data_IF_346817870604
#
_entry.id   IF_346817870604
#
_cell.length_a   1.000
_cell.length_b   1.000
_cell.length_c   1.000
_cell.angle_alpha   90.00
_cell.angle_beta   90.00
_cell.angle_gamma   90.00
#
_symmetry.space_group_name_H-M   'P 1'
#
loop_
_entity.id
_entity.type
_entity.pdbx_description
1 polymer ?
#
# COMPACT_ATOMS: atom_id res chain seq x y z
N UNK A 1 5.70 21.84 -15.78
CA UNK A 1 4.39 22.89 -15.39
C UNK A 1 3.89 21.21 -14.71
N UNK A 2 3.43 21.49 -13.33
CA UNK A 2 2.80 20.34 -12.50
C UNK A 2 1.74 20.60 -13.18
N UNK A 3 1.02 19.61 -12.68
CA UNK A 3 -0.51 19.51 -13.18
C UNK A 3 -1.70 20.34 -12.02
N UNK A 4 -2.57 21.54 -12.51
CA UNK A 4 -3.74 22.17 -11.44
C UNK A 4 -3.76 21.38 -10.31
N UNK A 5 -3.79 19.90 -9.80
CA UNK A 5 -4.23 19.02 -8.91
C UNK A 5 -2.95 19.26 -7.83
N UNK A 6 -1.78 19.23 -8.37
CA UNK A 6 -0.77 18.73 -7.81
C UNK A 6 -0.36 19.86 -6.25
N UNK A 7 -0.20 19.53 -5.08
CA UNK A 7 -0.18 20.15 -3.83
C UNK A 7 -0.88 21.06 -3.45
N UNK A 8 -2.62 20.59 -3.81
CA UNK A 8 -3.80 21.68 -3.64
C UNK A 8 -4.68 20.67 -2.74
N UNK A 9 -4.66 19.19 -2.55
CA UNK A 9 -4.91 18.56 -1.52
C UNK A 9 -3.65 18.09 -0.13
N UNK A 10 -4.33 17.87 0.80
CA UNK A 10 -2.75 17.42 1.64
C UNK A 10 -3.85 16.07 2.57
N UNK A 11 -2.95 15.31 2.86
CA UNK A 11 -3.32 14.52 4.30
C UNK A 11 -2.77 15.02 5.13
N UNK A 12 -3.87 15.60 6.03
CA UNK A 12 -3.77 15.97 7.52
C UNK A 12 -3.50 15.19 8.56
N UNK A 13 -4.04 14.16 8.58
CA UNK A 13 -3.99 13.31 9.51
C UNK A 13 -3.79 11.56 9.50
N UNK A 14 -3.71 11.17 10.12
CA UNK A 14 -3.11 9.62 9.91
C UNK A 14 -3.24 8.70 11.00
N UNK A 15 -4.21 7.80 11.11
CA UNK A 15 -4.52 6.55 12.53
C UNK A 15 -4.64 5.12 11.72
N UNK A 16 -3.77 4.63 12.89
CA UNK A 16 -4.35 2.94 12.67
C UNK A 16 -4.49 1.97 13.93
N UNK A 17 -4.72 0.85 13.84
CA UNK A 17 -5.14 0.20 15.31
C UNK A 17 -3.54 -0.36 15.40
N UNK A 18 -3.93 -1.06 16.60
CA UNK A 18 -2.59 -2.19 16.26
C UNK A 18 -2.52 -3.34 15.53
N UNK A 19 -1.76 -3.45 14.79
CA UNK A 19 -1.81 -4.82 13.95
C UNK A 19 -1.73 -5.75 14.58
N UNK A 20 -2.16 -7.27 14.00
CA UNK A 20 -2.22 -8.21 13.95
C UNK A 20 -3.60 -9.87 14.48
N UNK A 21 -3.50 -9.81 15.64
CA UNK A 21 -4.79 -10.63 15.70
C UNK A 21 -5.96 -9.60 16.26
N UNK A 22 -7.13 -8.94 16.50
CA UNK A 22 -8.04 -8.82 16.95
C UNK A 22 -9.35 -9.91 17.26
N UNK A 23 -9.30 -10.78 17.91
CA UNK A 23 -10.38 -11.76 18.54
C UNK A 23 -11.99 -11.37 19.35
N UNK A 24 -12.62 -11.42 18.49
CA UNK A 24 -13.80 -10.62 19.08
C UNK A 24 -14.54 -9.27 18.40
N UNK A 25 -13.24 -8.78 17.44
CA UNK A 25 -13.53 -6.99 17.00
C UNK A 25 -14.17 -7.47 15.34
N UNK A 26 -15.02 -6.28 15.37
CA UNK A 26 -15.22 -6.41 14.10
C UNK A 26 -14.81 -5.01 13.31
N UNK A 27 -14.92 -5.32 11.77
CA UNK A 27 -14.19 -4.20 10.92
C UNK A 27 -14.51 -2.73 10.92
N UNK A 28 -16.26 -2.59 11.24
CA UNK A 28 -16.78 -1.41 11.73
C UNK A 28 -15.60 -1.07 12.96
N UNK A 29 -15.69 -1.69 14.16
CA UNK A 29 -14.94 -0.78 15.33
C UNK A 29 -13.80 -0.76 15.15
N UNK A 30 -13.18 -1.42 14.61
CA UNK A 30 -11.66 -1.23 13.64
C UNK A 30 -11.26 0.15 13.08
N UNK A 31 -12.55 0.48 12.17
CA UNK A 31 -12.03 1.22 11.37
C UNK A 31 -12.22 2.88 12.02
N UNK A 32 -13.15 2.65 13.17
CA UNK A 32 -13.95 3.52 14.19
C UNK A 32 -12.56 3.92 14.76
N UNK A 33 -11.85 3.23 15.62
CA UNK A 33 -11.02 3.65 16.23
C UNK A 33 -9.88 4.22 15.64
N UNK A 34 -8.96 3.87 13.98
CA UNK A 34 -8.12 4.23 13.00
C UNK A 34 -8.84 5.86 12.54
N UNK A 35 -9.99 5.93 12.70
CA UNK A 35 -10.57 7.33 11.83
C UNK A 35 -10.84 8.20 13.09
N UNK A 36 -10.71 7.78 14.24
CA UNK A 36 -10.90 8.92 15.77
C UNK A 36 -9.35 8.81 15.60
N UNK A 37 -8.25 8.52 15.52
CA UNK A 37 -6.84 8.54 15.75
C UNK A 37 -6.51 9.17 14.77
N UNK A 38 -6.79 9.34 13.46
CA UNK A 38 -6.34 10.04 11.90
C UNK A 38 -7.32 11.42 12.67
N UNK A 39 -8.50 11.58 12.89
CA UNK A 39 -9.66 13.19 13.20
C UNK A 39 -8.02 13.57 14.49
N UNK A 40 -7.90 13.03 15.13
CA UNK A 40 -7.05 13.47 16.67
C UNK A 40 -5.54 13.61 16.02
N UNK A 41 -5.31 12.94 14.69
CA UNK A 41 -3.20 13.33 14.70
C UNK A 41 -3.99 14.38 13.72
N UNK A 42 -5.06 15.39 12.73
CA UNK A 42 -5.17 16.22 12.47
C UNK A 42 -5.45 17.37 12.90
N UNK A 43 -5.95 17.28 13.99
CA UNK A 43 -6.44 18.25 15.08
C UNK A 43 -8.27 18.58 14.56
N UNK A 44 -8.74 17.43 13.93
CA UNK A 44 -10.40 17.71 13.07
C UNK A 44 -11.52 17.31 13.94
N UNK A 45 -12.10 18.34 14.15
CA UNK A 45 -13.42 17.73 14.62
C UNK A 45 -14.30 16.69 13.74
N UNK A 46 -14.76 15.71 14.43
CA UNK A 46 -15.73 14.63 13.75
C UNK A 46 -16.82 15.14 12.76
N UNK A 47 -17.40 16.58 13.07
CA UNK A 47 -18.37 16.93 12.95
C UNK A 47 -18.54 17.84 11.43
N UNK A 48 -16.88 17.75 11.06
CA UNK A 48 -16.54 18.39 10.30
C UNK A 48 -16.39 17.64 8.93
N UNK A 49 -16.36 16.20 8.58
CA UNK A 49 -16.32 15.14 8.00
C UNK A 49 -17.33 15.26 7.01
N UNK A 50 -17.73 15.07 5.70
CA UNK A 50 -18.74 15.35 5.12
C UNK A 50 -18.12 14.69 3.76
N UNK A 51 -16.94 13.79 3.63
CA UNK A 51 -16.34 12.61 2.61
C UNK A 51 -16.02 11.73 3.20
N UNK A 52 -16.64 10.44 2.87
CA UNK A 52 -15.91 8.90 3.76
C UNK A 52 -16.42 8.05 2.68
N UNK A 53 -14.64 7.80 2.01
CA UNK A 53 -14.35 6.49 0.95
C UNK A 53 -14.24 5.39 1.84
N UNK A 54 -14.56 4.16 1.37
CA UNK A 54 -14.00 3.18 2.20
C UNK A 54 -13.62 1.68 1.58
N UNK A 55 -12.93 0.96 1.77
CA UNK A 55 -12.59 -0.31 1.42
C UNK A 55 -13.73 -1.19 1.93
N UNK A 56 -14.72 -2.05 1.28
CA UNK A 56 -15.27 -3.25 2.13
C UNK A 56 -14.08 -4.09 2.98
N UNK A 57 -13.99 -4.92 3.90
CA UNK A 57 -13.61 -5.65 4.18
C UNK A 57 -13.74 -7.20 3.42
N UNK A 58 -12.08 -8.30 3.17
CA UNK A 58 -11.94 -9.03 2.14
C UNK A 58 -12.34 -10.15 2.54
N UNK A 59 -12.10 -10.50 4.11
CA UNK A 59 -12.49 -11.28 4.87
C UNK A 59 -13.89 -11.56 4.95
N UNK A 60 -15.29 -10.59 4.96
CA UNK A 60 -16.71 -11.24 4.75
C UNK A 60 -17.23 -9.83 4.12
N UNK A 61 -18.28 -10.34 3.21
CA UNK A 61 -18.74 -9.18 2.58
C UNK A 61 -19.90 -8.55 2.79
N UNK A 62 -19.85 -7.16 2.82
CA UNK A 62 -20.94 -6.71 3.88
C UNK A 62 -21.42 -5.50 2.85
N UNK A 63 -22.70 -5.74 2.71
CA UNK A 63 -23.50 -4.80 1.72
C UNK A 63 -23.61 -3.66 1.98
N UNK A 64 -23.39 -2.38 1.88
CA UNK A 64 -23.71 -1.28 2.05
C UNK A 64 -22.67 -0.90 3.19
N UNK A 65 -21.64 -1.22 3.12
CA UNK A 65 -20.26 -0.81 4.52
C UNK A 65 -20.25 0.35 4.71
N UNK A 66 -19.94 1.63 3.88
CA UNK A 66 -19.86 2.56 3.87
C UNK A 66 -20.80 3.52 4.36
N UNK A 67 -21.97 3.32 4.37
CA UNK A 67 -23.23 3.69 5.24
C UNK A 67 -23.37 3.26 6.65
N UNK A 68 -23.18 1.81 6.96
CA UNK A 68 -23.12 1.10 8.38
C UNK A 68 -21.55 1.82 8.94
N UNK A 69 -20.55 1.70 8.73
CA UNK A 69 -19.40 2.85 9.29
C UNK A 69 -19.78 4.14 9.14
N UNK A 70 -20.43 5.34 8.69
CA UNK A 70 -20.79 6.11 8.81
C UNK A 70 -21.88 6.17 9.93
N UNK A 71 -23.27 5.19 10.50
CA UNK A 71 -23.62 5.24 10.80
C UNK A 71 -22.59 5.10 12.49
N UNK A 72 -21.93 3.54 12.24
CA UNK A 72 -20.89 3.74 13.73
C UNK A 72 -20.14 4.57 13.87
N UNK A 73 -20.24 5.57 13.42
CA UNK A 73 -18.91 7.10 13.27
C UNK A 73 -20.20 8.29 14.18
N UNK A 74 -21.21 7.76 13.68
CA UNK A 74 -22.43 9.02 13.61
C UNK A 74 -22.09 10.35 12.74
N UNK A 75 -21.69 9.91 11.61
CA UNK A 75 -21.61 10.42 10.78
C UNK A 75 -22.67 10.70 9.41
N UNK A 76 -22.75 11.89 8.66
CA UNK A 76 -23.54 12.05 7.62
C UNK A 76 -23.06 12.74 6.33
N UNK A 77 -22.01 11.65 5.39
CA UNK A 77 -21.58 12.25 5.00
C UNK A 77 -22.00 12.94 3.38
N UNK A 78 -21.65 13.80 2.68
CA UNK A 78 -21.91 14.55 1.55
C UNK A 78 -21.97 13.21 0.90
N UNK A 79 -20.56 12.64 0.33
CA UNK A 79 -20.35 11.87 -0.61
C UNK A 79 -19.48 11.00 -0.28
N UNK A 80 -19.32 9.98 -1.13
CA UNK A 80 -18.41 8.49 -0.13
C UNK A 80 -19.29 7.30 -0.91
N UNK A 81 -18.68 6.30 -0.44
CA UNK A 81 -18.95 5.08 -0.54
C UNK A 81 -17.62 3.65 -0.58
N UNK A 82 -18.09 3.01 -0.79
CA UNK A 82 -17.36 1.34 -1.31
C UNK A 82 -16.43 1.42 -2.28
N UNK A 83 -15.23 1.46 -2.56
CA UNK A 83 -14.33 1.38 -3.76
C UNK A 83 -13.70 0.27 -3.61
N UNK A 84 -13.53 -0.79 -4.59
CA UNK A 84 -12.50 -1.90 -4.56
C UNK A 84 -11.84 -2.39 -5.84
N UNK A 85 -10.62 -1.89 -5.77
CA UNK A 85 -9.35 -2.27 -6.32
C UNK A 85 -8.27 -3.05 -6.01
N UNK A 86 -8.69 -4.06 -5.05
CA UNK A 86 -7.63 -4.79 -4.16
C UNK A 86 -7.18 -3.72 -3.22
N UNK A 87 -5.61 -4.66 -3.28
CA UNK A 87 -4.93 -3.15 -2.22
C UNK A 87 -4.72 -2.47 -2.81
N UNK A 88 -5.22 -2.06 -4.41
CA UNK A 88 -4.64 -0.48 -4.58
C UNK A 88 -5.75 0.61 -4.21
N UNK A 89 -6.98 0.32 -3.34
CA UNK A 89 -7.69 0.49 -3.25
C UNK A 89 -7.78 1.97 -2.53
N UNK A 90 -6.86 1.90 -1.57
CA UNK A 90 -6.13 3.11 -0.58
C UNK A 90 -5.89 3.89 -0.97
N UNK A 91 -4.74 3.88 -2.48
CA UNK A 91 -4.69 5.11 -3.24
C UNK A 91 -5.42 5.66 -4.12
N UNK A 92 -6.64 4.21 -4.64
CA UNK A 92 -7.43 4.96 -5.55
C UNK A 92 -8.46 5.76 -4.72
N UNK A 93 -8.45 5.24 -3.60
CA UNK A 93 -9.90 6.39 -2.80
C UNK A 93 -9.32 7.50 -2.38
N UNK A 94 -7.88 7.73 -2.16
CA UNK A 94 -7.21 8.84 -2.01
C UNK A 94 -6.95 9.52 -3.10
N UNK A 95 -7.08 9.38 -4.25
CA UNK A 95 -7.05 9.93 -5.85
C UNK A 95 -9.04 10.60 -5.79
N UNK A 96 -9.68 9.76 -5.46
CA UNK A 96 -10.97 9.88 -5.76
C UNK A 96 -11.21 10.83 -4.90
N UNK A 97 -10.95 10.94 -3.29
CA UNK A 97 -11.42 11.85 -2.58
C UNK A 97 -10.54 13.12 -2.53
N UNK A 98 -9.29 13.14 -3.26
CA UNK A 98 -8.73 14.52 -3.64
C UNK A 98 -9.68 15.50 -5.20
N UNK A 99 -10.14 14.59 -6.07
CA UNK A 99 -11.07 15.09 -7.07
C UNK A 99 -12.44 15.72 -6.61
N UNK A 100 -13.05 14.96 -5.56
CA UNK A 100 -14.04 15.28 -4.84
C UNK A 100 -13.92 16.63 -3.79
N UNK A 101 -12.57 16.84 -3.35
CA UNK A 101 -12.35 18.05 -2.79
C UNK A 101 -12.41 19.39 -3.99
N UNK A 102 -11.17 18.98 -4.43
CA UNK A 102 -11.06 20.04 -5.38
C UNK A 102 -12.59 20.27 -6.39
N UNK A 103 -13.10 19.66 -6.87
CA UNK A 103 -14.60 19.47 -7.27
C UNK A 103 -15.79 20.11 -6.37
N UNK A 104 -15.77 20.65 -4.56
CA UNK A 104 -16.24 21.08 -4.12
C UNK A 104 -17.63 20.14 -3.53
N UNK A 105 -17.46 18.82 -3.93
CA UNK A 105 -18.51 17.73 -3.60
C UNK A 105 -18.05 17.56 -1.55
N UNK A 106 -17.07 17.78 -1.09
CA UNK A 106 -16.73 17.64 0.19
C UNK A 106 -15.78 18.20 1.08
N UNK A 107 -15.28 19.42 2.00
CA UNK A 107 -14.24 19.76 2.16
C UNK A 107 -12.91 19.13 3.14
N UNK A 108 -13.54 18.18 3.79
CA UNK A 108 -12.71 16.80 4.57
C UNK A 108 -13.51 15.59 4.21
N UNK A 109 -12.57 15.08 3.39
CA UNK A 109 -12.91 13.50 3.27
C UNK A 109 -11.90 12.48 4.12
N UNK A 110 -12.44 11.73 4.74
CA UNK A 110 -11.62 10.40 5.43
C UNK A 110 -11.76 9.37 4.51
N UNK A 111 -10.64 8.30 4.20
CA UNK A 111 -10.28 7.07 3.60
C UNK A 111 -9.94 6.21 4.76
N UNK A 112 -10.50 5.54 4.62
CA UNK A 112 -10.72 4.11 5.46
C UNK A 112 -10.72 2.68 5.20
N UNK A 113 -9.78 1.86 5.71
CA UNK A 113 -9.91 -0.03 5.53
C UNK A 113 -9.95 -0.10 6.77
N UNK A 114 -10.66 -1.26 6.95
CA UNK A 114 -10.56 -2.77 8.20
C UNK A 114 -10.49 -3.68 7.23
N UNK A 115 -9.39 -4.50 8.00
CA UNK A 115 -9.89 -5.86 8.10
C UNK A 115 -9.81 -7.35 8.88
N UNK A 116 -10.04 -8.29 8.85
CA UNK A 116 -9.73 -9.25 10.16
C UNK A 116 -9.37 -10.64 9.76
N UNK A 117 -8.51 -10.74 8.70
CA UNK A 117 -8.87 -12.02 8.00
C UNK A 117 -8.18 -13.24 9.43
N UNK A 118 -7.47 -12.57 9.97
CA UNK A 118 -6.47 -14.05 10.89
C UNK A 118 -7.53 -13.40 11.95
N UNK A 119 -8.46 -13.62 12.75
CA UNK A 119 -9.32 -13.75 13.38
C UNK A 119 -10.66 -14.05 12.83
N UNK A 120 -11.38 -13.99 12.13
CA UNK A 120 -12.57 -13.64 11.26
C UNK A 120 -12.91 -14.92 10.29
N UNK A 121 -13.34 -14.71 9.32
CA UNK A 121 -13.73 -15.16 7.84
C UNK A 121 -12.54 -14.97 7.03
N UNK A 122 -12.65 -15.69 6.17
CA UNK A 122 -11.69 -15.53 4.59
C UNK A 122 -12.84 -15.77 3.48
N UNK A 123 -13.27 -15.36 3.71
CA UNK A 123 -14.50 -16.01 1.96
C UNK A 123 -13.44 -15.41 1.07
N UNK A 124 -13.57 -14.08 1.09
CA UNK A 124 -12.87 -14.03 -0.02
C UNK A 124 -11.76 -14.64 -0.87
N UNK A 125 -10.65 -15.02 0.27
CA UNK A 125 -9.76 -15.67 0.22
C UNK A 125 -9.95 -17.27 -0.17
N UNK A 126 -11.18 -17.83 -0.08
CA UNK A 126 -11.52 -19.32 0.24
C UNK A 126 -12.04 -19.43 -1.89
N UNK A 127 -12.19 -18.34 -2.09
CA UNK A 127 -13.18 -18.34 -3.59
C UNK A 127 -11.82 -17.90 -4.47
N UNK A 128 -10.61 -17.95 -3.86
CA UNK A 128 -9.48 -17.21 -4.89
C UNK A 128 -9.20 -17.54 -6.43
N UNK A 129 -9.21 -16.53 -7.01
CA UNK A 129 -8.22 -17.13 -8.31
C UNK A 129 -8.08 -18.27 -8.78
N UNK A 130 -9.27 -19.50 -9.35
CA UNK A 130 -8.80 -20.64 -9.86
C UNK A 130 -10.32 -21.45 -9.81
N UNK A 131 -11.07 -20.49 -10.17
CA UNK A 131 -12.68 -20.95 -10.46
C UNK A 131 -12.23 -21.26 -12.03
N UNK A 132 -13.01 -22.45 -12.29
CA UNK A 132 -12.96 -23.44 -13.81
C UNK A 132 -11.72 -23.99 -14.06
N UNK A 133 -11.00 -23.88 -15.36
CA UNK A 133 -9.84 -24.41 -15.78
C UNK A 133 -8.76 -24.66 -14.97
N UNK A 134 -8.65 -23.73 -14.56
CA UNK A 134 -7.06 -23.60 -13.81
C UNK A 134 -7.00 -23.92 -12.48
N UNK A 135 -7.74 -24.47 -11.97
CA UNK A 135 -8.26 -24.96 -10.20
C UNK A 135 -7.48 -26.46 -10.78
N UNK A 136 -7.88 -27.17 -11.85
CA UNK A 136 -7.85 -28.41 -12.75
C UNK A 136 -6.21 -28.56 -13.36
N UNK A 137 -5.22 -27.58 -12.81
CA UNK A 137 -4.05 -27.68 -13.44
C UNK A 137 -3.44 -27.18 -11.83
N UNK A 138 -3.93 -27.21 -11.00
CA UNK A 138 -3.28 -27.02 -9.69
C UNK A 138 -3.15 -25.59 -8.71
N UNK A 139 -3.93 -24.80 -9.91
CA UNK A 139 -4.01 -23.12 -9.31
C UNK A 139 -4.72 -22.94 -8.08
N UNK A 140 -4.13 -22.63 -6.90
CA UNK A 140 -4.48 -22.59 -5.49
C UNK A 140 -4.64 -21.11 -5.12
N UNK A 141 -5.10 -20.16 -5.36
CA UNK A 141 -4.93 -18.78 -4.31
C UNK A 141 -3.63 -17.85 -5.02
N UNK A 142 -3.67 -16.88 -4.79
CA UNK A 142 -2.39 -15.54 -5.27
C UNK A 142 -1.25 -15.92 -5.03
N UNK A 143 -0.69 -16.84 -4.22
CA UNK A 143 0.91 -17.38 -4.29
C UNK A 143 1.12 -18.15 -5.40
N UNK A 144 0.15 -18.87 -5.79
CA UNK A 144 0.66 -19.78 -6.94
C UNK A 144 0.73 -18.43 -8.51
N UNK A 145 -0.57 -17.52 -8.38
CA UNK A 145 0.31 -16.59 -9.56
C UNK A 145 1.23 -15.96 -9.61
N UNK A 146 1.89 -15.53 -8.07
CA UNK A 146 2.91 -14.63 -8.06
C UNK A 146 4.43 -15.34 -8.18
N UNK A 147 4.13 -16.93 -7.83
CA UNK A 147 5.12 -17.87 -8.46
C UNK A 147 5.27 -17.89 -10.10
N UNK A 148 4.29 -17.80 -10.27
CA UNK A 148 4.39 -17.73 -11.84
C UNK A 148 4.69 -16.72 -12.50
N UNK A 149 4.43 -15.35 -12.06
CA UNK A 149 5.47 -14.53 -12.57
C UNK A 149 6.92 -14.33 -12.27
N UNK A 150 6.90 -14.64 -10.56
CA UNK A 150 8.34 -14.72 -10.44
C UNK A 150 9.46 -16.13 -11.12
N UNK A 151 8.39 -16.86 -11.64
CA UNK A 151 9.43 -17.99 -12.15
C UNK A 151 9.69 -17.90 -13.47
N UNK A 152 9.08 -16.65 -14.23
CA UNK A 152 8.73 -15.84 -15.52
C UNK A 152 10.14 -15.46 -15.21
N UNK A 153 10.09 -14.15 -14.18
CA UNK A 153 11.18 -13.12 -14.55
C UNK A 153 12.26 -13.80 -14.03
N UNK A 154 12.94 -15.12 -13.39
CA UNK A 154 13.56 -15.64 -13.10
C UNK A 154 14.44 -16.54 -14.67
N UNK A 155 13.25 -17.09 -15.32
CA UNK A 155 13.64 -17.57 -16.35
C UNK A 155 14.21 -16.47 -17.74
N UNK A 156 13.46 -15.66 -17.47
CA UNK A 156 13.71 -14.31 -18.49
C UNK A 156 15.13 -13.79 -18.51
N UNK A 157 15.16 -13.01 -16.59
CA UNK A 157 16.23 -12.12 -16.72
C UNK A 157 17.58 -12.71 -15.52
N UNK A 158 17.12 -13.68 -15.40
CA UNK A 158 18.66 -14.58 -14.35
C UNK A 158 17.99 -14.24 -12.96
N UNK A 159 17.08 -13.57 -12.52
CA UNK A 159 16.69 -13.30 -11.07
C UNK A 159 16.71 -14.50 -10.70
N UNK A 160 17.51 -14.02 -8.88
CA UNK A 160 17.72 -15.13 -7.95
C UNK A 160 16.58 -15.43 -6.78
N UNK A 161 16.62 -16.22 -6.07
CA UNK A 161 16.41 -16.31 -4.81
C UNK A 161 16.47 -15.42 -4.17
N UNK A 162 18.36 -15.64 -3.97
CA UNK A 162 19.21 -14.24 -3.27
C UNK A 162 18.38 -12.76 -3.55
N UNK A 163 18.28 -12.28 -4.43
CA UNK A 163 18.01 -11.25 -4.94
C UNK A 163 16.44 -10.69 -4.33
N UNK A 164 15.23 -12.08 -4.39
CA UNK A 164 14.28 -11.96 -3.54
C UNK A 164 14.13 -11.66 -2.03
N UNK A 165 15.29 -12.44 -1.26
CA UNK A 165 16.17 -12.55 -0.28
C UNK A 165 16.58 -11.21 0.17
N UNK A 166 16.62 -10.65 -0.26
CA UNK A 166 17.33 -9.04 0.14
C UNK A 166 16.33 -8.23 0.28
N UNK A 167 15.22 -8.18 -0.46
CA UNK A 167 14.04 -7.78 -0.01
C UNK A 167 13.67 -7.85 1.23
N UNK A 168 13.52 -9.01 1.07
CA UNK A 168 12.83 -9.77 2.86
C UNK A 168 13.33 -9.53 4.03
N UNK A 169 14.90 -9.18 3.59
CA UNK A 169 16.02 -8.74 4.68
C UNK A 169 16.12 -7.31 4.89
N UNK A 170 15.82 -6.83 3.88
CA UNK A 170 15.84 -5.43 4.25
C UNK A 170 14.40 -4.94 4.95
N UNK A 171 13.26 -5.41 4.30
CA UNK A 171 11.86 -5.11 5.37
C UNK A 171 12.15 -5.46 6.68
N UNK A 172 12.22 -7.01 6.60
CA UNK A 172 12.73 -6.94 8.10
C UNK A 172 13.52 -6.58 9.29
N UNK A 173 14.88 -5.85 8.35
CA UNK A 173 15.81 -5.09 9.08
C UNK A 173 15.07 -3.63 9.64
N UNK A 174 14.39 -2.93 8.98
CA UNK A 174 13.39 -2.31 8.72
C UNK A 174 12.02 -2.37 9.79
N UNK A 175 11.66 -3.19 10.20
CA UNK A 175 11.05 -3.40 10.95
C UNK A 175 11.14 -4.11 12.47
N UNK A 176 12.39 -4.21 12.24
CA UNK A 176 12.73 -5.02 13.63
C UNK A 176 12.78 -3.56 14.52
N UNK A 177 12.97 -2.39 13.84
CA UNK A 177 12.92 -0.70 14.94
C UNK A 177 11.67 -0.57 15.08
N UNK A 178 10.82 -0.67 14.26
CA UNK A 178 9.39 -0.46 14.41
C UNK A 178 8.91 -0.75 15.36
N UNK A 179 8.29 -0.34 16.66
CA UNK A 179 7.67 -0.99 17.85
C UNK A 179 5.92 -1.53 17.18
N UNK A 180 5.58 -1.11 16.32
CA UNK A 180 4.18 -1.71 15.57
C UNK A 180 4.31 -2.82 14.79
N UNK A 181 5.63 -3.37 14.24
CA UNK A 181 5.62 -4.16 13.73
C UNK A 181 5.48 -5.84 14.21
N UNK A 182 4.92 -6.35 13.62
CA UNK A 182 4.74 -7.61 13.75
C UNK A 182 5.90 -8.74 13.67
N UNK A 183 6.94 -8.88 13.19
CA UNK A 183 8.15 -9.78 12.65
C UNK A 183 9.00 -8.49 13.00
N UNK A 184 10.05 -8.22 14.46
CA UNK A 184 10.70 -8.01 14.84
C UNK A 184 12.35 -8.40 14.95
N UNK A 185 11.88 -9.74 14.52
CA UNK A 185 13.43 -10.32 15.00
C UNK A 185 13.90 -10.66 13.44
N UNK A 186 15.52 -10.14 13.52
CA UNK A 186 16.30 -9.78 12.30
C UNK A 186 16.44 -10.94 11.78
N UNK A 187 16.24 -11.15 10.22
CA UNK A 187 16.57 -11.66 9.38
C UNK A 187 17.81 -11.88 8.18
N UNK A 188 18.24 -13.06 8.46
CA UNK A 188 19.79 -13.15 7.88
C UNK A 188 19.49 -14.07 6.64
N UNK A 189 20.16 -13.60 5.58
CA UNK A 189 20.05 -13.84 4.28
C UNK A 189 20.05 -15.73 4.03
N UNK A 190 21.14 -16.39 4.95
CA UNK A 190 20.79 -17.68 5.46
C UNK A 190 19.46 -18.23 5.70
N UNK A 191 19.27 -17.53 7.03
CA UNK A 191 17.60 -18.29 7.11
C UNK A 191 16.46 -17.58 6.35
N UNK A 192 16.73 -16.84 5.65
CA UNK A 192 16.00 -17.03 4.37
C UNK A 192 16.03 -18.20 3.30
N UNK A 193 17.20 -18.75 3.02
CA UNK A 193 17.10 -19.62 2.28
C UNK A 193 16.95 -20.71 2.86
N UNK A 194 17.12 -20.73 4.07
CA UNK A 194 16.72 -22.16 4.93
C UNK A 194 15.09 -21.74 4.99
N UNK A 195 14.29 -21.12 4.65
CA UNK A 195 12.71 -20.52 5.18
C UNK A 195 12.16 -21.54 3.80
N UNK A 196 11.15 -21.90 4.50
CA UNK A 196 9.95 -23.30 4.14
C UNK A 196 9.21 -22.35 2.90
N UNK A 197 9.70 -23.45 2.18
CA UNK A 197 8.64 -22.71 0.73
C UNK A 197 7.56 -23.28 0.75
N UNK A 198 6.66 -22.15 0.09
CA UNK A 198 4.97 -22.04 0.20
C UNK A 198 4.65 -22.60 -1.04
N UNK A 199 5.41 -22.03 -2.36
CA UNK A 199 4.87 -22.79 -3.46
C UNK A 199 6.59 -22.12 -4.48
N UNK A 200 6.77 -23.03 -4.88
CA UNK A 200 8.56 -22.94 -5.66
C UNK A 200 7.78 -21.72 -7.05
N UNK A 201 8.89 -20.39 -7.00
CA UNK A 201 10.38 -20.39 -6.00
C UNK A 201 10.34 -19.42 -4.97
N UNK A 202 8.75 -19.60 -4.50
CA UNK A 202 8.74 -18.03 -3.53
C UNK A 202 8.58 -19.24 -1.90
N UNK A 203 9.65 -18.51 -1.34
CA UNK A 203 9.60 -19.12 0.33
C UNK A 203 8.70 -18.61 1.18
N UNK A 204 8.01 -18.49 2.45
CA UNK A 204 7.85 -17.99 3.56
C UNK A 204 8.12 -16.54 3.87
N UNK A 205 9.06 -16.09 3.74
CA UNK A 205 9.95 -14.97 3.49
C UNK A 205 9.83 -13.79 2.59
N UNK A 206 8.90 -14.63 1.53
CA UNK A 206 8.76 -13.87 0.45
C UNK A 206 7.84 -13.65 0.10
N UNK A 207 6.33 -13.82 1.06
CA UNK A 207 5.20 -13.65 1.41
C UNK A 207 4.70 -12.52 2.39
N UNK A 208 3.75 -12.02 2.52
CA UNK A 208 3.30 -11.14 3.48
C UNK A 208 2.44 -11.83 4.64
N UNK A 209 2.29 -10.84 5.77
CA UNK A 209 1.71 -11.60 6.75
C UNK A 209 -0.27 -11.45 6.52
N UNK A 210 -0.32 -12.24 7.14
CA UNK A 210 -2.09 -12.34 7.34
C UNK A 210 -2.60 -11.54 8.50
N UNK A 211 -2.84 -10.27 8.66
CA UNK A 211 -3.16 -9.50 9.88
C UNK A 211 -5.04 -8.91 9.84
N UNK A 212 -5.16 -8.59 11.02
CA UNK A 212 -6.22 -7.59 11.37
C UNK A 212 -5.92 -6.76 12.08
N UNK A 213 -6.41 -5.70 11.64
CA UNK A 213 -6.48 -4.16 11.70
C UNK A 213 -7.33 -3.12 10.64
N UNK A 214 -7.03 -1.65 10.75
CA UNK A 214 -7.54 -0.90 10.20
C UNK A 214 -6.05 0.41 10.12
N UNK A 215 -6.78 1.16 9.29
CA UNK A 215 -6.11 2.20 8.82
C UNK A 215 -6.53 3.17 7.88
N UNK A 216 -6.76 4.55 8.53
CA UNK A 216 -7.05 5.64 8.03
C UNK A 216 -6.58 7.05 7.52
N UNK A 217 -6.90 7.93 6.91
CA UNK A 217 -6.72 9.32 6.48
C UNK A 217 -7.12 10.00 6.37
N UNK A 218 -7.00 11.80 6.94
CA UNK A 218 -8.11 12.73 6.51
C UNK A 218 -7.33 13.33 5.33
N UNK A 219 -8.03 13.61 5.06
CA UNK A 219 -7.95 14.82 3.57
C UNK A 219 -8.81 15.70 3.19
N UNK A 220 -7.95 16.91 3.14
CA UNK A 220 -8.54 18.31 2.98
C UNK A 220 -8.14 19.22 1.87
N UNK A 221 -8.33 20.56 1.52
CA UNK A 221 -7.73 21.18 0.60
C UNK A 221 -6.29 21.95 1.46
N UNK A 222 -5.60 22.50 0.87
CA UNK A 222 -4.01 23.21 1.45
C UNK A 222 -4.57 24.46 2.51
N UNK A 223 -5.74 24.78 1.65
CA UNK A 223 -6.29 26.03 2.01
C UNK A 223 -7.29 25.75 3.83
N UNK A 224 -7.62 24.81 3.21
CA UNK A 224 -8.83 24.64 4.47
C UNK A 224 -8.21 23.79 6.04
N UNK A 225 -6.47 23.61 5.56
CA UNK A 225 -5.70 22.56 6.38
C UNK A 225 -4.66 23.74 6.65
N UNK A 226 -4.46 24.82 6.07
CA UNK A 226 -4.32 26.37 6.33
C UNK A 226 -5.06 27.14 7.97
N UNK A 227 -6.37 27.14 7.23
CA UNK A 227 -7.52 27.61 7.97
C UNK A 227 -7.76 26.92 9.87
N UNK A 228 -7.78 25.76 9.34
CA UNK A 228 -7.94 24.72 10.73
C UNK A 228 -6.60 24.52 11.29
N UNK A 229 -5.58 25.26 11.39
CA UNK A 229 -4.15 25.17 11.61
C UNK A 229 -3.61 23.82 11.77
N UNK A 230 -3.68 22.59 10.82
CA UNK A 230 -3.19 21.67 10.46
C UNK A 230 -1.38 21.73 10.96
N UNK A 231 -0.97 21.05 12.10
CA UNK A 231 0.23 21.32 12.39
C UNK A 231 1.50 20.85 11.01
N UNK A 232 0.98 19.92 10.41
CA UNK A 232 2.12 18.55 9.60
C UNK A 232 1.23 18.47 8.34
N UNK A 233 0.74 18.87 7.53
CA UNK A 233 0.19 18.65 6.59
C UNK A 233 1.00 18.21 5.07
N UNK A 234 0.55 17.22 4.95
CA UNK A 234 1.51 16.60 3.85
C UNK A 234 0.98 16.75 2.28
N UNK A 235 1.37 17.60 1.58
CA UNK A 235 0.91 17.64 0.00
C UNK A 235 0.56 16.26 -0.81
N UNK A 236 -0.13 16.27 -1.25
CA UNK A 236 -0.51 15.27 -2.71
C UNK A 236 0.07 15.24 -3.53
N UNK A 237 1.13 15.35 -4.16
CA UNK A 237 1.79 15.97 -5.00
C UNK A 237 1.20 15.22 -6.48
N UNK A 238 0.76 13.99 -6.58
CA UNK A 238 0.51 13.44 -8.09
C UNK A 238 0.37 11.88 -7.53
N UNK A 239 -0.94 11.43 -8.15
CA UNK A 239 -1.73 10.12 -8.09
C UNK A 239 -1.92 9.25 -9.30
N UNK A 240 -1.47 7.77 -9.56
CA UNK A 240 -1.94 7.75 -10.73
C UNK A 240 -2.90 6.08 -10.94
N UNK A 241 -3.33 5.71 -11.76
CA UNK A 241 -3.73 4.15 -11.72
C UNK A 241 -3.28 2.85 -13.18
N UNK A 242 -3.77 2.51 -12.69
CA UNK A 242 -3.64 1.04 -13.86
C UNK A 242 -4.32 0.23 -13.62
N UNK A 243 -4.62 -0.73 -14.86
CA UNK A 243 -5.18 -1.95 -14.71
C UNK A 243 -4.57 -2.43 -15.53
N UNK A 244 -4.61 -4.20 -15.62
CA UNK A 244 -4.39 -4.99 -16.36
C UNK A 244 -5.39 -6.54 -16.41
N UNK A 245 -5.50 -7.56 -17.19
CA UNK A 245 -6.47 -8.43 -17.44
C UNK A 245 -6.42 -8.99 -16.66
N UNK A 246 -7.91 -9.62 -15.93
CA UNK A 246 -7.72 -9.85 -14.51
C UNK A 246 -7.44 -11.61 -14.31
N UNK A 247 -7.30 -12.59 -15.88
CA UNK A 247 -7.03 -13.47 -15.67
C UNK A 247 -5.76 -13.34 -16.21
N UNK A 248 -4.50 -13.92 -15.32
CA UNK A 248 -2.89 -13.39 -15.36
C UNK A 248 -2.37 -14.99 -16.90
N UNK A 249 -3.17 -15.44 -16.95
CA UNK A 249 -2.95 -16.08 -18.47
C UNK A 249 -3.48 -15.41 -19.68
N UNK A 250 -3.96 -14.53 -19.58
CA UNK A 250 -4.36 -13.68 -20.82
C UNK A 250 -3.68 -12.14 -20.88
N UNK A 251 -2.34 -12.54 -20.27
CA UNK A 251 -1.34 -10.80 -20.34
C UNK A 251 -0.30 -11.40 -21.01
N UNK A 252 -0.32 -10.63 -21.51
CA UNK A 252 0.74 -10.40 -23.18
C UNK A 252 2.28 -10.70 -22.10
N UNK A 253 2.39 -10.42 -21.58
CA UNK A 253 3.62 -10.10 -20.32
C UNK A 253 3.73 -10.27 -18.77
N UNK A 254 3.77 -11.45 -18.61
CA UNK A 254 4.00 -11.48 -17.28
C UNK A 254 5.22 -10.79 -16.08
N UNK A 255 6.00 -10.05 -17.03
CA UNK A 255 7.13 -9.39 -16.60
C UNK A 255 6.52 -7.79 -16.53
N UNK A 256 5.45 -7.36 -17.48
CA UNK A 256 5.12 -6.29 -17.21
C UNK A 256 3.90 -6.11 -16.50
N UNK A 257 3.78 -5.05 -15.27
CA UNK A 257 3.00 -4.54 -15.02
C UNK A 257 1.89 -3.17 -15.24
N UNK A 258 0.71 -3.11 -14.01
CA UNK A 258 -0.04 -2.04 -14.47
C UNK A 258 0.79 -0.66 -13.69
N UNK A 259 1.96 -0.79 -13.33
CA UNK A 259 3.02 -0.30 -12.41
C UNK A 259 3.27 1.16 -13.13
N UNK A 260 3.78 0.81 -14.38
CA UNK A 260 3.87 1.82 -15.64
C UNK A 260 3.25 2.54 -15.46
N UNK A 261 1.82 2.00 -15.83
CA UNK A 261 0.68 3.64 -16.53
C UNK A 261 0.31 4.15 -15.56
N UNK A 262 0.64 3.76 -14.32
CA UNK A 262 -0.05 4.54 -12.96
C UNK A 262 1.59 5.04 -12.33
N UNK A 263 1.94 4.78 -12.56
CA UNK A 263 3.35 5.86 -11.97
C UNK A 263 3.71 6.91 -13.32
N UNK A 264 3.66 6.63 -14.53
CA UNK A 264 3.51 7.84 -15.84
C UNK A 264 2.89 8.79 -15.24
N UNK A 265 1.51 8.66 -15.12
CA UNK A 265 0.07 9.53 -14.80
C UNK A 265 0.84 10.59 -13.36
N UNK A 266 1.25 9.45 -12.28
CA UNK A 266 1.46 10.46 -10.96
C UNK A 266 2.45 10.83 -11.33
N UNK A 267 4.00 10.80 -11.26
CA UNK A 267 5.30 11.48 -12.24
C UNK A 267 4.93 12.45 -12.90
N UNK A 268 4.15 12.23 -14.44
CA UNK A 268 3.89 13.67 -14.89
C UNK A 268 2.75 14.62 -13.95
N UNK A 269 2.06 13.58 -13.54
CA UNK A 269 0.89 15.28 -12.43
C UNK A 269 1.65 16.04 -11.66
N UNK A 270 2.79 15.34 -10.98
CA UNK A 270 3.48 16.24 -9.64
C UNK A 270 4.56 16.62 -10.74
N UNK A 271 5.19 16.55 -12.08
CA UNK A 271 6.28 17.40 -13.20
C UNK A 271 7.62 17.06 -11.94
N UNK A 272 7.83 15.53 -11.82
CA UNK A 272 8.69 14.44 -11.46
C UNK A 272 9.19 13.62 -11.73
N UNK A 273 10.42 13.09 -11.61
CA UNK A 273 11.31 11.68 -12.22
C UNK A 273 11.42 10.73 -11.25
N UNK A 274 11.71 9.85 -11.10
CA UNK A 274 11.72 8.57 -10.27
C UNK A 274 13.50 8.65 -9.70
N UNK A 275 14.19 9.56 -10.22
CA UNK A 275 15.31 10.30 -9.63
C UNK A 275 14.93 11.62 -8.78
N UNK A 276 14.33 11.84 -8.69
CA UNK A 276 13.74 12.71 -7.66
C UNK A 276 12.96 12.36 -6.43
N UNK A 277 13.02 10.63 -6.24
CA UNK A 277 12.44 10.15 -5.07
C UNK A 277 13.44 9.76 -4.13
N UNK A 278 13.18 10.84 -2.71
CA UNK A 278 13.76 10.10 -1.40
C UNK A 278 13.71 8.89 -0.98
N UNK A 279 12.53 8.70 -0.82
CA UNK A 279 11.88 7.27 0.14
C UNK A 279 10.76 6.70 -0.56
N UNK A 280 10.84 5.43 -1.17
CA UNK A 280 9.60 4.60 -1.74
C UNK A 280 8.97 3.76 -0.64
N UNK A 281 7.85 3.52 -0.52
CA UNK A 281 6.89 2.70 0.56
C UNK A 281 6.42 1.65 -0.88
N UNK A 282 6.74 0.74 -1.16
CA UNK A 282 6.56 -0.21 -2.44
C UNK A 282 5.39 -1.12 -1.85
N UNK A 283 4.52 -1.76 -2.32
CA UNK A 283 3.15 -2.91 -1.70
C UNK A 283 4.38 -4.18 -2.31
N UNK A 284 4.32 -4.69 -0.42
CA UNK A 284 5.77 -6.06 -0.86
C UNK A 284 4.48 -6.93 -0.56
N UNK A 285 3.63 -7.35 -0.73
CA UNK A 285 2.76 -8.53 -0.77
C UNK A 285 3.72 -9.67 -1.25
N UNK A 286 4.75 -9.74 -1.95
CA UNK A 286 5.23 -10.58 -2.12
C UNK A 286 6.99 -10.06 -2.82
N UNK A 287 8.10 -10.74 -2.61
CA UNK A 287 9.18 -9.95 -2.45
C UNK A 287 9.49 -9.21 -3.94
N UNK A 288 9.05 -10.44 -4.96
CA UNK A 288 8.79 -10.38 -6.94
C UNK A 288 8.00 -8.88 -7.28
N UNK A 289 7.05 -8.53 -6.40
CA UNK A 289 6.00 -7.65 -6.68
C UNK A 289 6.74 -5.72 -6.27
N UNK A 290 7.14 -6.47 -5.26
CA UNK A 290 8.77 -5.14 -5.34
C UNK A 290 9.84 -5.26 -6.41
N UNK A 291 10.19 -6.15 -6.70
CA UNK A 291 11.13 -6.34 -7.61
C UNK A 291 10.45 -5.71 -9.20
N UNK A 292 9.37 -5.82 -9.36
CA UNK A 292 8.91 -5.42 -10.86
C UNK A 292 8.29 -4.31 -10.85
N UNK A 293 8.07 -3.90 -9.30
CA UNK A 293 7.60 -2.36 -9.46
C UNK A 293 8.32 -0.95 -9.22
N UNK A 294 9.79 -1.50 -8.90
CA UNK A 294 11.24 -0.90 -9.27
C UNK A 294 11.29 -0.53 -10.81
N UNK A 295 11.51 -1.69 -11.31
CA UNK A 295 11.79 -1.65 -12.68
C UNK A 295 10.57 -1.03 -13.21
N UNK A 296 9.19 -1.49 -13.11
CA UNK A 296 8.04 -0.65 -14.08
C UNK A 296 8.35 0.95 -13.64
N UNK A 297 8.07 1.26 -12.71
CA UNK A 297 8.32 2.81 -12.39
C UNK A 297 9.85 3.35 -12.76
N UNK A 298 10.84 2.69 -13.24
CA UNK A 298 12.22 3.05 -14.12
C UNK A 298 13.09 3.32 -13.03
N UNK A 299 13.05 3.27 -11.45
CA UNK A 299 14.38 3.53 -11.08
C UNK A 299 15.54 2.64 -11.26
N UNK A 300 15.17 1.22 -12.63
CA UNK A 300 15.86 0.93 -12.57
C UNK A 300 15.49 -0.08 -14.07
N UNK A 301 16.51 -0.24 -15.00
CA UNK A 301 16.35 -1.15 -16.24
C UNK A 301 15.37 -2.21 -16.05
N UNK A 302 14.26 -2.35 -16.80
CA UNK A 302 13.83 -4.14 -16.90
C UNK A 302 14.60 -5.42 -16.79
N UNK A 303 14.22 -6.16 -16.10
CA UNK A 303 15.28 -7.03 -15.79
C UNK A 303 16.67 -6.68 -14.77
N UNK A 304 16.76 -5.63 -14.36
CA UNK A 304 17.56 -5.33 -13.32
C UNK A 304 17.61 -5.34 -12.19
N UNK A 305 16.17 -5.17 -11.68
CA UNK A 305 15.41 -5.22 -10.20
C UNK A 305 16.60 -5.61 -9.67
N UNK A 306 16.64 -6.94 -9.56
CA UNK A 306 17.42 -8.20 -9.05
C UNK A 306 19.00 -7.74 -8.41
N UNK A 307 19.70 -6.73 -9.10
CA UNK A 307 20.71 -6.65 -9.11
C UNK A 307 20.67 -4.63 -7.84
N UNK A 308 19.46 -3.90 -8.53
CA UNK A 308 19.17 -2.77 -7.99
C UNK A 308 18.65 -3.42 -6.37
N UNK A 309 18.38 -4.50 -5.67
CA UNK A 309 17.72 -4.58 -4.72
C UNK A 309 18.97 -5.03 -3.45
N UNK A 310 20.17 -5.64 -4.39
CA UNK A 310 21.27 -6.25 -3.69
C UNK A 310 22.36 -5.25 -3.29
N UNK A 311 23.22 -5.27 -2.30
CA UNK A 311 23.87 -4.16 -1.79
C UNK A 311 23.81 -3.38 -0.56
N UNK A 312 22.61 -3.56 0.37
CA UNK A 312 21.92 -2.43 1.00
C UNK A 312 21.61 -1.22 0.20
N UNK A 313 21.36 -1.45 -1.08
CA UNK A 313 20.80 -0.14 -1.67
C UNK A 313 19.65 0.38 -1.48
N UNK A 314 18.66 -0.58 -0.96
CA UNK A 314 17.07 -0.57 -0.88
C UNK A 314 17.23 -0.05 0.55
N UNK A 315 17.90 -0.25 1.50
CA UNK A 315 18.04 0.01 3.01
C UNK A 315 18.13 1.35 3.45
N UNK A 316 18.42 1.55 4.35
CA UNK A 316 18.45 3.15 5.54
C UNK A 316 19.86 3.53 5.02
N UNK A 317 20.14 4.43 4.32
CA UNK A 317 21.38 5.28 3.79
C UNK A 317 21.84 4.51 2.36
N UNK A 318 21.04 3.61 1.89
CA UNK A 318 21.40 2.96 0.34
C UNK A 318 20.89 4.01 -0.66
N UNK A 319 20.96 3.89 -1.47
CA UNK A 319 20.60 4.72 -2.95
C UNK A 319 18.76 5.28 -2.41
N UNK A 320 18.07 4.01 -2.53
CA UNK A 320 16.75 4.14 -2.24
C UNK A 320 15.88 3.75 -1.37
N UNK A 321 15.80 3.68 0.16
CA UNK A 321 15.11 3.16 0.67
C UNK A 321 14.17 2.99 0.93
N UNK A 322 13.33 1.68 1.17
CA UNK A 322 11.55 1.21 0.84
C UNK A 322 11.17 0.30 2.31
N UNK A 323 10.44 0.50 1.82
CA UNK A 323 9.38 0.16 3.29
C UNK A 323 9.98 0.27 4.73
N UNK A 324 10.37 1.53 4.88
CA UNK A 324 11.22 2.02 6.02
C UNK A 324 10.70 1.20 7.69
N UNK A 325 9.05 1.45 7.62
CA UNK A 325 8.32 0.68 8.42
C UNK A 325 8.30 -0.77 8.63
N UNK A 326 9.24 -1.45 7.45
CA UNK A 326 8.82 -2.72 7.06
C UNK A 326 7.72 -3.50 6.52
N UNK A 327 6.80 -2.29 5.75
CA UNK A 327 6.12 -3.32 4.36
C UNK A 327 4.98 -4.35 5.11
N UNK A 328 4.85 -4.82 4.30
CA UNK A 328 3.87 -6.18 4.45
C UNK A 328 4.41 -7.54 4.73
N UNK A 329 5.60 -7.25 4.71
CA UNK A 329 6.27 -8.63 4.87
C UNK A 329 6.49 -8.52 6.59
N UNK A 330 6.77 -7.28 6.97
CA UNK A 330 7.30 -7.30 8.51
C UNK A 330 6.13 -6.47 9.21
N UNK A 331 5.88 -5.43 9.00
CA UNK A 331 5.26 -4.72 9.85
C UNK A 331 3.89 -4.91 9.92
N UNK A 332 3.01 -5.60 9.24
CA UNK A 332 1.33 -5.61 8.67
C UNK A 332 1.03 -6.14 7.05
N UNK A 333 0.49 -7.40 7.37
CA UNK A 333 -0.24 -8.05 6.39
C UNK A 333 -1.67 -6.88 5.42
N UNK A 334 -2.01 -5.77 6.35
CA UNK A 334 -2.87 -4.92 5.70
C UNK A 334 -3.07 -4.64 4.43
N UNK A 335 -3.78 -4.53 3.72
CA UNK A 335 -3.64 -4.17 2.30
C UNK A 335 -3.41 -2.43 2.39
N UNK A 336 -2.13 -2.46 2.46
CA UNK A 336 -1.21 -1.15 1.92
C UNK A 336 -1.26 -0.02 2.31
N UNK A 337 -2.80 0.62 3.22
CA UNK A 337 -2.77 1.62 4.04
C UNK A 337 -1.60 2.52 4.98
N UNK A 338 -0.83 1.31 5.76
CA UNK A 338 0.05 1.36 6.32
C UNK A 338 1.65 2.18 5.60
N UNK A 339 1.56 1.65 4.41
CA UNK A 339 2.65 2.26 3.36
C UNK A 339 2.41 3.78 3.42
N UNK A 340 1.29 4.15 3.10
CA UNK A 340 0.87 5.64 2.90
C UNK A 340 1.23 6.53 4.36
N UNK A 341 0.82 5.44 5.19
CA UNK A 341 0.82 6.48 6.58
C UNK A 341 2.14 6.25 6.56
N UNK A 342 3.10 5.56 6.56
CA UNK A 342 5.11 5.38 6.77
C UNK A 342 5.26 6.87 5.46
N UNK A 343 4.58 6.77 4.38
CA UNK A 343 4.77 8.15 3.68
C UNK A 343 4.80 9.65 3.82
N UNK A 344 3.63 9.46 4.77
CA UNK A 344 3.09 10.83 5.58
C UNK A 344 4.16 10.75 6.85
N UNK A 345 4.54 9.52 7.37
CA UNK A 345 5.48 10.03 8.39
C UNK A 345 7.11 9.99 7.92
N UNK A 346 7.51 9.74 7.39
CA UNK A 346 8.11 10.44 5.86
C UNK A 346 8.37 11.78 6.25
N UNK A 347 7.74 12.15 5.16
CA UNK A 347 7.06 13.46 4.89
C UNK A 347 7.46 14.29 6.12
N UNK A 348 6.67 14.23 7.12
CA UNK A 348 6.70 15.05 8.81
C UNK A 348 7.89 14.82 10.10
N UNK A 349 9.13 13.67 9.06
CA UNK A 349 10.11 13.88 10.20
C UNK A 349 9.88 13.29 11.03
N UNK A 350 8.55 12.37 11.07
CA UNK A 350 7.76 11.23 12.22
C UNK A 350 8.52 10.13 12.41
N UNK A 351 9.12 9.19 11.17
CA UNK A 351 9.26 7.42 10.83
C UNK A 351 10.12 7.19 11.97
N UNK A 352 9.96 6.25 12.56
CA UNK A 352 11.02 5.11 13.05
C UNK A 352 12.27 5.36 12.84
N UNK A 353 12.28 4.73 11.07
CA UNK A 353 13.47 4.89 10.27
C UNK A 353 13.49 5.95 9.29
N UNK A 354 13.42 7.44 10.03
CA UNK A 354 13.24 8.40 9.28
C UNK A 354 14.57 8.40 8.05
N UNK A 355 14.53 8.75 6.67
CA UNK A 355 15.32 8.86 5.85
C UNK A 355 15.48 10.59 6.01
N UNK A 356 16.69 10.82 6.07
CA UNK A 356 17.60 12.01 6.61
C UNK A 356 17.19 12.78 5.44
N UNK A 357 17.21 14.17 5.80
CA UNK A 357 16.73 15.15 4.52
C UNK A 357 15.43 14.49 3.08
N UNK A 358 14.75 13.58 3.49
CA UNK A 358 14.30 12.86 2.38
C UNK A 358 12.84 13.93 2.43
N UNK A 359 12.75 14.79 0.87
CA UNK A 359 11.50 15.78 0.84
C UNK A 359 10.12 15.10 0.00
N UNK A 360 10.56 13.77 -0.76
CA UNK A 360 9.50 13.48 -1.69
C UNK A 360 9.39 11.77 -1.22
N UNK A 361 8.26 11.11 -1.32
CA UNK A 361 7.89 9.73 -1.18
C UNK A 361 7.38 9.58 -2.13
N UNK A 362 7.70 8.02 -3.10
CA UNK A 362 6.34 7.65 -3.79
C UNK A 362 5.84 6.68 -2.63
N UNK A 363 4.46 6.32 -2.81
CA UNK A 363 3.52 4.99 -2.36
C UNK A 363 2.99 4.44 -3.77
N UNK A 364 3.58 2.63 -3.64
CA UNK A 364 2.91 1.90 -4.66
C UNK A 364 1.44 1.16 -3.80
N UNK A 365 0.75 0.88 -4.53
CA UNK A 365 -0.37 -0.33 -3.84
C UNK A 365 -0.90 -0.94 -5.37
N UNK A 366 -0.63 -1.99 -4.71
CA UNK A 366 -1.45 -2.87 -5.80
C UNK A 366 -2.91 -4.05 -5.68
N UNK A 367 -3.32 -4.84 -6.29
CA UNK A 367 -4.80 -5.15 -6.16
C UNK A 367 -4.45 -6.45 -7.10
N UNK A 368 -5.07 -7.71 -6.49
CA UNK A 368 -5.21 -8.88 -7.07
C UNK A 368 -3.56 -9.52 -7.18
N UNK A 369 -2.94 -10.20 -8.51
CA UNK A 369 -1.89 -10.71 -8.98
C UNK A 369 -1.23 -9.42 -9.76
N UNK A 370 -1.24 -8.16 -8.79
CA UNK A 370 -0.95 -7.28 -9.99
C UNK A 370 -1.55 -7.16 -11.18
N UNK A 371 -3.34 -6.97 -11.12
CA UNK A 371 -4.05 -6.49 -12.03
C UNK A 371 -4.39 -5.54 -11.92
N UNK A 372 -4.31 -4.11 -10.55
CA UNK A 372 -4.62 -3.30 -10.74
C UNK A 372 -3.56 -2.67 -9.45
N UNK A 373 -3.09 -1.31 -10.12
CA UNK A 373 -1.79 -0.34 -9.56
C UNK A 373 -2.08 0.82 -9.11
N UNK A 374 -2.03 1.60 -8.19
CA UNK A 374 -2.31 2.68 -7.88
C UNK A 374 -0.32 3.35 -7.15
N UNK A 375 -0.26 4.47 -7.30
CA UNK A 375 1.05 5.60 -7.48
C UNK A 375 0.49 6.35 -6.75
N UNK A 376 0.72 7.18 -5.45
CA UNK A 376 1.08 8.01 -4.47
C UNK A 376 1.99 9.62 -4.48
N UNK A 377 2.73 10.36 -4.77
CA UNK A 377 3.29 11.04 -4.67
C UNK A 377 3.16 11.84 -3.84
N UNK A 378 4.22 11.90 -2.52
CA UNK A 378 3.57 12.92 -1.39
C UNK A 378 5.20 13.82 -1.36
N UNK A 379 5.02 14.87 -0.56
CA UNK A 379 6.49 16.19 -0.61
C UNK A 379 6.19 16.67 0.61
N UNK A 380 7.13 17.59 1.16
CA UNK A 380 7.40 18.53 2.30
C UNK A 380 6.75 19.62 1.68
#
# INVERSE_FOLDING_TARGET
>A
MSHPLSGKVVIAGVGHTAFGKHPGRDTVSLNVEAIRKALADAGVEKSLVDGLFVKAPTSRFEMMYAQKLAEGLGLVPRIGGVYDHGGASNISMISYATMAIEAGQCEIAVVALADNPATGTRQAYEKSYGDGDSALYGWFGTPAGYAMIAQRHMGQYGTTSDQLGAIAVACRKHGAANPNAQLRKPLSLEQYRESRLIVAPLRRDDCCLVSDGAAAVVLMSAKKAAELKVAKPVPVLGFGQGQTSWDVALRPDLTATAARISAQTAFAMAGMKPTDVDVAQIYDCFTIAVLMTLEDYGFCTKGQGGRFVQDGRIELGGDLPINTAGGLLSETGMPGMQLVIEGVRQMRGESVNQVRDARTCVVSNQGGIMHTHATLLLGQ
#
